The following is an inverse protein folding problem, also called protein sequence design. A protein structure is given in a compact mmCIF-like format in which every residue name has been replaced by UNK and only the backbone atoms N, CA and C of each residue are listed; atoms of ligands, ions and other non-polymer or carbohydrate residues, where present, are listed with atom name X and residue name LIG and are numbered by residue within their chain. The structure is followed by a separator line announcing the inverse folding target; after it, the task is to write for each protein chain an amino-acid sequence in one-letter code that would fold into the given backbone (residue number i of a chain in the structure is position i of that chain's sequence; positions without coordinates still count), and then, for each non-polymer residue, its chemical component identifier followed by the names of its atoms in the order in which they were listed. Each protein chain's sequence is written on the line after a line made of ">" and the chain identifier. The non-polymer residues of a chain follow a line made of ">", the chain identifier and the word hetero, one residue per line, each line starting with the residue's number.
data_IF_714120923177
#
_entry.id   IF_714120923177
#
_cell.length_a   1.000
_cell.length_b   1.000
_cell.length_c   1.000
_cell.angle_alpha   90.00
_cell.angle_beta   90.00
_cell.angle_gamma   90.00
#
_symmetry.space_group_name_H-M   'P 1'
#
loop_
_entity.id
_entity.type
_entity.pdbx_description
1 polymer ?
#
# COMPACT_ATOMS: atom_id res chain seq x y z
N UNK A 1 10.96 21.71 42.90
CA UNK A 1 10.09 20.57 43.15
C UNK A 1 9.36 20.25 40.99
N UNK A 2 10.08 19.48 40.54
CA UNK A 2 9.15 19.57 39.56
C UNK A 2 7.77 18.01 39.48
N UNK A 3 6.78 18.73 39.16
CA UNK A 3 5.82 18.06 39.53
C UNK A 3 5.45 17.12 37.88
N UNK A 4 5.49 15.78 37.86
CA UNK A 4 5.39 14.89 36.64
C UNK A 4 3.79 14.83 37.33
N UNK A 5 2.58 15.18 36.87
CA UNK A 5 1.45 14.48 36.94
C UNK A 5 0.64 13.97 35.44
N UNK A 6 0.75 12.43 35.76
CA UNK A 6 0.08 11.84 34.63
C UNK A 6 -1.63 12.13 34.89
N UNK A 7 -2.16 12.81 33.60
CA UNK A 7 -3.37 12.87 33.76
C UNK A 7 -3.68 11.30 32.90
N UNK A 8 -3.98 10.40 33.50
CA UNK A 8 -4.81 8.88 32.81
C UNK A 8 -6.56 9.33 33.29
N UNK A 9 -6.97 10.29 32.29
CA UNK A 9 -8.73 10.04 32.60
C UNK A 9 -8.63 9.32 31.70
N UNK A 10 -9.67 8.04 32.22
CA UNK A 10 -9.99 6.73 31.89
C UNK A 10 -11.28 7.18 31.11
N UNK A 11 -12.24 8.57 31.95
CA UNK A 11 -13.17 8.86 30.78
C UNK A 11 -12.77 9.58 29.13
N UNK A 12 -11.73 9.59 28.90
CA UNK A 12 -11.22 9.86 27.20
C UNK A 12 -11.20 9.02 26.97
N UNK A 13 -10.89 8.20 26.87
CA UNK A 13 -10.59 6.57 25.85
C UNK A 13 -11.51 6.14 25.65
N UNK A 14 -12.71 6.07 26.73
CA UNK A 14 -13.94 5.97 25.66
C UNK A 14 -15.23 6.75 25.16
N UNK A 15 -14.01 7.95 24.91
CA UNK A 15 -15.02 9.09 23.84
C UNK A 15 -14.74 8.98 22.87
N UNK A 16 -15.96 9.27 21.90
CA UNK A 16 -16.04 9.14 20.16
C UNK A 16 -14.82 9.81 19.32
N UNK A 17 -14.35 10.38 20.45
CA UNK A 17 -12.91 11.71 19.58
C UNK A 17 -12.05 10.68 19.92
N UNK A 18 -11.44 10.07 20.82
CA UNK A 18 -10.82 8.64 20.57
C UNK A 18 -10.84 7.55 19.63
N UNK A 19 -11.25 7.29 18.56
CA UNK A 19 -11.83 6.23 17.31
C UNK A 19 -10.72 6.07 17.05
N UNK A 20 -9.57 5.82 17.67
CA UNK A 20 -8.40 4.87 17.48
C UNK A 20 -7.99 3.47 16.42
N UNK A 21 -9.41 3.24 16.55
CA UNK A 21 -9.68 2.25 15.25
C UNK A 21 -9.39 2.69 14.03
N UNK A 22 -9.19 2.05 12.77
CA UNK A 22 -8.14 2.69 11.62
C UNK A 22 -9.67 2.85 10.64
N UNK A 23 -9.78 3.87 10.33
CA UNK A 23 -11.70 3.67 9.68
C UNK A 23 -11.48 4.27 8.38
N UNK A 24 -9.97 4.78 7.84
CA UNK A 24 -9.83 5.33 6.49
C UNK A 24 -8.39 4.91 5.95
N UNK A 25 -8.27 3.90 5.26
CA UNK A 25 -6.92 3.97 4.81
C UNK A 25 -6.99 4.58 3.20
N UNK A 26 -5.83 5.76 2.86
CA UNK A 26 -5.99 6.46 1.32
C UNK A 26 -4.30 5.77 0.65
N UNK A 27 -4.91 4.94 -0.27
CA UNK A 27 -3.69 4.84 -1.33
C UNK A 27 -4.16 5.61 -2.82
N UNK A 28 -2.46 5.75 -2.83
CA UNK A 28 -2.31 6.86 -4.26
C UNK A 28 -1.08 6.52 -4.69
N UNK A 29 -0.84 6.93 -6.56
CA UNK A 29 0.40 6.72 -6.83
C UNK A 29 -0.07 5.51 -7.76
N UNK A 30 -0.68 4.82 -7.73
CA UNK A 30 -0.83 4.44 -9.53
C UNK A 30 -2.66 4.42 -10.48
N UNK A 31 -3.20 3.83 -10.74
CA UNK A 31 -4.73 4.77 -11.44
C UNK A 31 -5.47 4.03 -10.60
N UNK A 32 -6.46 4.86 -10.53
CA UNK A 32 -8.15 5.31 -9.45
C UNK A 32 -8.66 3.74 -9.33
N UNK A 33 -8.12 2.71 -10.58
CA UNK A 33 -8.60 1.20 -10.09
C UNK A 33 -7.79 0.41 -9.77
N UNK A 34 -6.54 0.24 -9.92
CA UNK A 34 -5.58 -0.39 -8.79
C UNK A 34 -5.44 0.40 -7.50
N UNK A 35 -5.45 1.49 -7.33
CA UNK A 35 -5.64 2.15 -6.08
C UNK A 35 -7.14 2.35 -5.08
N UNK A 36 -7.92 1.77 -5.70
CA UNK A 36 -9.20 1.00 -5.14
C UNK A 36 -8.96 -0.30 -5.05
N UNK A 37 -8.66 -1.27 -5.79
CA UNK A 37 -8.03 -2.69 -5.43
C UNK A 37 -7.19 -3.08 -4.15
N UNK A 38 -6.12 -1.83 -4.06
CA UNK A 38 -5.30 -2.24 -2.63
C UNK A 38 -6.05 -1.74 -1.58
N UNK A 39 -7.19 -0.34 -1.72
CA UNK A 39 -7.76 -0.47 -0.80
C UNK A 39 -8.72 -1.11 -0.25
N UNK A 40 -8.79 -2.15 -1.24
CA UNK A 40 -10.24 -2.90 -0.66
C UNK A 40 -9.51 -3.84 -0.12
N UNK A 41 -8.42 -4.48 -0.63
CA UNK A 41 -7.14 -5.66 0.22
C UNK A 41 -6.99 -4.81 1.50
N UNK A 42 -6.78 -3.32 1.75
CA UNK A 42 -6.63 -3.04 3.07
C UNK A 42 -7.78 -3.12 3.63
N UNK A 43 -8.73 -2.91 3.34
CA UNK A 43 -10.07 -2.40 4.05
C UNK A 43 -10.24 -4.39 4.94
N UNK A 44 -10.27 -5.20 3.87
CA UNK A 44 -10.27 -6.53 4.46
C UNK A 44 -9.18 -7.08 5.55
N UNK A 45 -8.15 -6.46 5.56
CA UNK A 45 -7.05 -6.98 6.35
C UNK A 45 -6.78 -6.51 7.70
N UNK A 46 -7.25 -4.68 7.37
CA UNK A 46 -6.65 -3.72 8.34
C UNK A 46 -7.64 -2.87 9.04
N UNK A 47 -8.74 -2.52 8.32
CA UNK A 47 -9.94 -1.76 9.10
C UNK A 47 -10.50 -2.13 10.03
N UNK A 48 -10.46 -1.27 10.88
CA UNK A 48 -11.58 -1.47 12.64
C UNK A 48 -10.31 -1.90 13.77
N UNK A 49 -9.09 -2.25 13.06
CA UNK A 49 -7.60 -2.64 14.09
C UNK A 49 -6.92 -1.11 14.84
N UNK A 50 -6.70 -1.57 15.74
CA UNK A 50 -6.01 -0.24 16.49
C UNK A 50 -4.58 0.77 15.45
N UNK A 51 -4.34 1.57 15.28
CA UNK A 51 -3.25 2.60 14.58
C UNK A 51 -2.16 2.04 15.15
N UNK A 52 -1.93 2.17 16.72
CA UNK A 52 -1.07 1.95 17.22
C UNK A 52 -0.06 0.73 17.13
N UNK A 53 -1.08 -0.34 17.42
CA UNK A 53 -0.69 -1.73 17.20
C UNK A 53 -0.77 -2.69 16.15
N UNK A 54 -1.49 -1.55 15.25
CA UNK A 54 -1.04 -2.78 13.56
C UNK A 54 0.67 -2.56 13.32
N UNK A 55 0.85 -4.26 12.59
CA UNK A 55 1.84 -4.03 12.36
C UNK A 55 2.11 -4.10 10.74
N UNK A 56 3.50 -3.86 10.44
CA UNK A 56 3.89 -3.26 9.43
C UNK A 56 3.52 -4.93 8.08
N UNK A 57 3.64 -5.85 8.21
CA UNK A 57 3.76 -7.40 7.85
C UNK A 57 2.00 -6.95 7.33
N UNK A 58 0.84 -6.90 7.37
CA UNK A 58 -0.20 -6.60 7.12
C UNK A 58 0.20 -6.00 5.57
N UNK A 59 0.73 -4.52 5.43
CA UNK A 59 1.33 -3.74 4.41
C UNK A 59 2.20 -4.38 3.26
N UNK A 60 3.31 -4.62 4.14
CA UNK A 60 4.16 -5.47 2.88
C UNK A 60 3.33 -6.66 2.44
N UNK A 61 2.34 -7.53 2.67
CA UNK A 61 2.26 -8.84 2.22
C UNK A 61 1.32 -8.64 1.41
N UNK A 62 1.02 -7.14 1.15
CA UNK A 62 -0.31 -6.29 0.11
C UNK A 62 0.59 -5.74 -1.01
N UNK A 63 1.23 -5.19 -0.59
CA UNK A 63 2.19 -4.38 -1.45
C UNK A 63 3.05 -4.68 -2.13
N UNK A 64 4.19 -5.70 -1.57
CA UNK A 64 4.78 -6.65 -2.52
C UNK A 64 4.42 -7.56 -3.55
N UNK A 65 3.03 -7.93 -2.64
CA UNK A 65 2.31 -8.81 -3.96
C UNK A 65 2.24 -8.08 -5.04
N UNK A 66 2.03 -7.13 -5.34
CA UNK A 66 1.44 -5.82 -6.57
C UNK A 66 2.66 -5.94 -7.36
N UNK A 67 2.68 -6.47 -8.45
CA UNK A 67 3.87 -6.89 -9.37
C UNK A 67 3.86 -5.16 -10.23
N UNK A 68 2.62 -3.96 -10.17
CA UNK A 68 3.00 -2.45 -10.61
C UNK A 68 3.96 -1.62 -9.65
N UNK A 69 3.84 -2.16 -8.64
CA UNK A 69 4.47 -1.55 -7.34
C UNK A 69 6.00 -1.66 -7.64
N UNK A 70 6.81 -0.27 -7.63
CA UNK A 70 8.73 -0.51 -7.54
C UNK A 70 8.55 -0.41 -5.86
N UNK A 71 8.25 0.71 -5.63
CA UNK A 71 8.27 1.18 -4.43
C UNK A 71 7.18 2.12 -3.46
N UNK A 72 6.90 1.70 -1.96
CA UNK A 72 5.91 2.44 -1.19
C UNK A 72 6.31 2.99 0.00
N UNK A 73 5.51 3.90 0.47
CA UNK A 73 5.09 4.61 2.04
C UNK A 73 4.31 4.44 2.41
N UNK A 74 3.75 3.66 3.87
CA UNK A 74 2.85 3.95 5.16
C UNK A 74 2.87 4.76 5.86
N UNK A 75 2.39 6.08 5.96
CA UNK A 75 1.91 6.93 7.20
C UNK A 75 0.91 6.37 7.78
N UNK A 76 1.34 6.37 8.96
CA UNK A 76 0.20 6.97 9.92
C UNK A 76 -0.70 7.86 10.29
N UNK A 77 -1.92 8.38 9.84
CA UNK A 77 -2.30 9.78 10.43
C UNK A 77 -2.80 9.57 11.50
N UNK A 78 -2.32 9.93 12.60
CA UNK A 78 -3.28 9.93 13.88
C UNK A 78 -4.32 10.89 13.60
N UNK A 79 -5.32 10.69 14.32
CA UNK A 79 -5.75 9.06 15.15
C UNK A 79 -6.28 8.16 14.44
N UNK A 80 -6.19 8.45 13.44
CA UNK A 80 -7.00 6.69 12.67
C UNK A 80 -7.03 6.89 11.07
N UNK A 81 -6.52 7.43 10.69
CA UNK A 81 -5.96 7.18 9.00
C UNK A 81 -4.71 6.42 8.73
N UNK A 82 -4.58 6.02 7.78
CA UNK A 82 -3.39 5.40 6.79
C UNK A 82 -3.58 5.84 5.51
N UNK A 83 -2.29 6.30 5.55
CA UNK A 83 -2.25 7.09 3.82
C UNK A 83 -0.82 6.51 3.48
N UNK A 84 -0.86 5.61 2.24
CA UNK A 84 -0.17 4.50 1.35
C UNK A 84 -0.31 5.07 -0.07
N UNK A 85 1.45 5.74 0.38
CA UNK A 85 1.84 6.56 -1.18
C UNK A 85 2.84 5.07 -2.48
N UNK A 86 2.20 5.21 -3.13
CA UNK A 86 3.07 3.43 -4.13
C UNK A 86 3.44 4.39 -5.45
N UNK A 87 4.65 4.08 -5.84
CA UNK A 87 5.32 4.60 -7.37
C UNK A 87 5.21 3.27 -7.65
N UNK A 88 4.73 3.50 -9.01
CA UNK A 88 4.57 2.49 -10.18
C UNK A 88 5.81 2.20 -10.81
N UNK A 89 5.94 0.90 -11.30
CA UNK A 89 7.27 0.93 -11.57
C UNK A 89 7.04 1.40 -13.50
N UNK A 90 8.42 1.50 -13.85
CA UNK A 90 8.27 1.79 -15.36
C UNK A 90 8.18 0.29 -16.36
N UNK A 91 8.18 0.23 -17.28
CA UNK A 91 8.45 -0.75 -18.33
C UNK A 91 9.56 -0.91 -18.95
N UNK A 92 10.07 -1.83 -18.61
CA UNK A 92 11.79 -1.20 -19.41
C UNK A 92 12.03 -2.38 -20.50
N UNK A 93 10.98 -3.39 -20.62
CA UNK A 93 11.29 -4.27 -21.94
C UNK A 93 9.90 -5.71 -22.35
N UNK A 94 10.24 -6.29 -23.03
CA UNK A 94 9.05 -6.98 -23.32
C UNK A 94 9.93 -8.30 -23.58
N UNK A 95 9.20 -9.90 -22.65
CA UNK A 95 9.84 -10.77 -22.64
C UNK A 95 8.82 -11.86 -23.48
N UNK A 96 9.27 -13.00 -23.55
CA UNK A 96 8.54 -14.58 -23.46
C UNK A 96 8.60 -15.35 -22.52
N UNK A 97 7.86 -16.07 -21.85
CA UNK A 97 7.52 -16.69 -20.69
C UNK A 97 6.43 -17.95 -21.24
N UNK A 98 6.66 -19.10 -21.14
CA UNK A 98 5.97 -20.33 -21.39
C UNK A 98 5.02 -19.74 -22.68
N UNK A 99 5.07 -19.29 -23.55
CA UNK A 99 4.18 -18.89 -25.04
C UNK A 99 3.30 -17.50 -24.55
N UNK A 100 3.70 -16.62 -23.68
CA UNK A 100 2.79 -15.58 -23.17
C UNK A 100 3.84 -14.22 -22.82
N UNK A 101 3.49 -13.58 -23.43
CA UNK A 101 4.16 -12.08 -23.27
C UNK A 101 4.05 -11.64 -21.94
N UNK A 102 5.15 -10.99 -21.46
CA UNK A 102 5.24 -10.00 -19.85
C UNK A 102 6.19 -8.58 -20.55
N UNK A 103 5.64 -7.71 -19.07
CA UNK A 103 6.58 -6.53 -19.32
C UNK A 103 7.48 -7.22 -18.29
N UNK A 104 8.71 -6.79 -18.59
CA UNK A 104 9.79 -6.66 -16.98
C UNK A 104 9.70 -5.16 -16.71
N UNK A 105 9.51 -5.20 -15.66
CA UNK A 105 9.39 -3.74 -14.63
C UNK A 105 10.35 -3.69 -14.32
N UNK A 106 11.06 -1.91 -14.12
CA UNK A 106 12.25 -1.64 -13.21
C UNK A 106 12.32 -2.63 -11.43
N UNK A 107 11.02 -3.16 -11.47
CA UNK A 107 11.53 -3.60 -10.06
C UNK A 107 11.80 -5.05 -9.99
N UNK A 108 12.03 -5.61 -11.50
CA UNK A 108 12.60 -6.95 -11.58
C UNK A 108 11.29 -7.88 -11.80
N UNK A 109 9.82 -7.50 -11.48
CA UNK A 109 8.88 -8.13 -11.73
C UNK A 109 8.68 -8.43 -12.89
N UNK A 110 7.15 -9.68 -13.22
CA UNK A 110 6.71 -9.65 -14.56
C UNK A 110 6.09 -9.33 -14.22
N UNK A 111 5.12 -8.38 -15.77
CA UNK A 111 3.87 -7.94 -15.47
C UNK A 111 3.08 -8.12 -16.88
N UNK A 112 1.89 -8.59 -16.54
CA UNK A 112 0.79 -8.82 -18.05
C UNK A 112 1.02 -7.61 -18.85
N UNK A 113 1.18 -8.66 -19.90
CA UNK A 113 1.44 -7.19 -21.19
C UNK A 113 0.13 -7.32 -21.97
N UNK A 114 -0.21 -5.97 -22.01
CA UNK A 114 -1.57 -5.32 -22.57
C UNK A 114 -1.07 -4.63 -23.81
N UNK A 115 -1.87 -4.05 -24.63
CA UNK A 115 -1.70 -3.71 -25.92
C UNK A 115 -0.71 -2.22 -24.99
N UNK A 116 0.28 -1.24 -25.82
CA UNK A 116 1.12 -0.57 -25.64
C UNK A 116 1.78 0.51 -26.64
N UNK A 117 1.78 1.53 -26.41
CA UNK A 117 1.82 2.31 -27.63
C UNK A 117 3.61 2.77 -27.74
N UNK A 118 3.88 2.32 -26.87
CA UNK A 118 5.56 2.73 -27.07
C UNK A 118 6.33 1.60 -27.65
N UNK A 119 7.59 1.55 -28.05
CA UNK A 119 8.19 0.34 -28.43
C UNK A 119 9.44 -0.09 -27.32
N UNK A 120 8.75 -1.40 -26.84
CA UNK A 120 9.90 -1.29 -25.93
C UNK A 120 10.63 -2.81 -26.42
N UNK A 121 11.86 -2.86 -25.76
CA UNK A 121 13.31 -4.07 -26.29
C UNK A 121 12.77 -5.20 -26.08
N UNK A 122 12.79 -6.22 -27.00
CA UNK A 122 12.54 -7.62 -26.45
C UNK A 122 13.28 -8.43 -25.85
N UNK A 123 13.81 -8.90 -24.75
CA UNK A 123 14.50 -9.42 -24.02
C UNK A 123 14.45 -11.09 -23.95
N UNK A 124 15.07 -12.06 -24.27
CA UNK A 124 15.32 -13.40 -23.89
C UNK A 124 16.30 -13.85 -22.88
N UNK A 125 15.70 -14.65 -22.52
CA UNK A 125 16.40 -15.27 -21.37
C UNK A 125 15.62 -16.58 -20.62
#
# INVERSE_FOLDING_TARGET
>A
MLLLTTFNNLSLINSEYLKLKINQIKVSGLNNENNLKISEEFNKLVYQKNIFFISKDHFINILEKNNLIHSFKVTKIYPNSIEVQVKKTELLAVTNRNNKKFFIGSNGKLINFESYNKSLPYVFG
#
